data_IF_841353125932
#
_entry.id   IF_841353125932
#
_cell.length_a   1.000
_cell.length_b   1.000
_cell.length_c   1.000
_cell.angle_alpha   90.00
_cell.angle_beta   90.00
_cell.angle_gamma   90.00
#
_symmetry.space_group_name_H-M   'P 1'
#
loop_
_entity.id
_entity.type
_entity.pdbx_description
1 polymer ?
#
# COMPACT_ATOMS: atom_id res chain seq x y z
N UNK A 1 13.54 -9.10 -3.52
CA UNK A 1 13.14 -7.38 -3.65
C UNK A 1 12.60 -6.97 -1.94
N UNK A 2 14.14 -6.93 -1.42
CA UNK A 2 13.93 -6.37 0.12
C UNK A 2 13.58 -4.73 -0.45
N UNK A 3 12.29 -4.31 -0.14
CA UNK A 3 12.38 -2.69 0.01
C UNK A 3 11.37 -2.43 1.07
N UNK A 4 11.82 -1.96 1.97
CA UNK A 4 11.53 -1.30 3.75
C UNK A 4 12.45 -0.68 4.12
N UNK A 5 12.23 0.42 4.48
CA UNK A 5 12.86 1.55 5.35
C UNK A 5 12.60 0.84 6.40
N UNK A 6 13.99 0.23 7.33
CA UNK A 6 13.91 -0.05 8.45
C UNK A 6 12.66 0.75 9.55
N UNK A 7 12.34 -0.03 9.74
CA UNK A 7 11.00 0.45 10.93
C UNK A 7 10.10 1.59 10.35
N UNK A 8 10.20 1.77 8.90
CA UNK A 8 8.93 2.44 8.46
C UNK A 8 7.65 1.80 8.11
N UNK A 9 6.63 2.69 8.63
CA UNK A 9 5.24 1.84 7.77
C UNK A 9 4.85 1.52 6.53
N UNK A 10 5.08 0.48 5.87
CA UNK A 10 4.96 -0.12 4.52
C UNK A 10 3.14 -0.20 4.10
N UNK A 11 2.81 0.23 3.07
CA UNK A 11 1.51 0.11 2.30
C UNK A 11 1.76 -0.61 1.34
N UNK A 12 1.32 -1.74 1.50
CA UNK A 12 0.62 -2.67 -0.13
C UNK A 12 -0.69 -2.12 -0.44
N UNK A 13 -0.72 -1.68 -2.08
CA UNK A 13 -2.32 -1.56 -2.04
C UNK A 13 -2.78 -2.28 -3.14
N UNK A 14 -3.41 -3.38 -3.26
CA UNK A 14 -3.92 -4.53 -3.63
C UNK A 14 -5.10 -4.93 -3.96
N UNK A 15 -5.36 -5.68 -5.09
CA UNK A 15 -6.91 -6.91 -5.15
C UNK A 15 -6.43 -7.81 -3.58
N UNK A 16 -7.75 -7.50 -3.30
CA UNK A 16 -7.92 -9.00 -1.84
C UNK A 16 -8.52 -9.77 -2.39
N UNK A 17 -9.52 -9.93 -3.50
CA UNK A 17 -10.62 -10.71 -3.91
C UNK A 17 -9.26 -11.68 -5.20
N UNK A 18 -8.94 -12.85 -5.35
CA UNK A 18 -8.01 -13.45 -6.06
C UNK A 18 -7.08 -14.54 -5.59
N UNK A 19 -6.06 -15.08 -6.26
CA UNK A 19 -5.45 -15.78 -5.49
C UNK A 19 -4.03 -14.92 -5.93
N UNK A 20 -3.78 -13.18 -5.32
CA UNK A 20 -2.98 -12.66 -5.66
C UNK A 20 -1.73 -13.04 -4.59
N UNK A 21 -0.47 -13.11 -5.50
CA UNK A 21 1.13 -13.62 -4.91
C UNK A 21 1.40 -12.54 -4.20
N UNK A 22 1.58 -11.52 -3.99
CA UNK A 22 1.30 -9.83 -3.33
C UNK A 22 0.95 -9.69 -1.86
N UNK A 23 -1.20 -10.41 -1.90
CA UNK A 23 -1.26 -10.30 -0.46
C UNK A 23 -0.72 -11.57 0.30
N UNK A 24 -0.68 -13.22 -0.17
CA UNK A 24 0.10 -14.08 0.60
C UNK A 24 1.73 -13.71 0.65
N UNK A 25 1.98 -13.05 0.04
CA UNK A 25 3.44 -12.64 -0.05
C UNK A 25 3.71 -11.34 1.23
N UNK A 26 3.25 -10.46 1.60
CA UNK A 26 2.84 -9.07 2.41
C UNK A 26 2.65 -10.24 3.73
N UNK A 27 1.75 -11.06 3.81
CA UNK A 27 1.12 -11.92 5.16
C UNK A 27 2.34 -12.81 5.49
N UNK A 28 3.14 -13.51 4.70
CA UNK A 28 3.98 -14.27 5.04
C UNK A 28 5.17 -13.50 5.69
N UNK A 29 5.71 -12.59 4.56
CA UNK A 29 6.55 -11.49 4.99
C UNK A 29 6.23 -10.44 6.80
N UNK A 30 4.69 -10.26 6.93
CA UNK A 30 4.49 -9.99 8.26
C UNK A 30 4.69 -11.14 9.62
N UNK A 31 4.28 -12.62 8.61
CA UNK A 31 4.60 -13.29 10.05
C UNK A 31 6.02 -14.11 10.60
N UNK A 32 6.54 -13.44 9.31
CA UNK A 32 7.99 -14.10 9.41
C UNK A 32 8.99 -13.20 10.56
N UNK A 33 8.63 -12.31 11.26
CA UNK A 33 9.72 -11.48 11.69
C UNK A 33 8.73 -10.40 12.73
N UNK A 34 8.84 -10.34 14.37
CA UNK A 34 7.88 -8.83 14.87
C UNK A 34 8.21 -7.67 14.43
N UNK A 35 9.09 -7.41 14.34
CA UNK A 35 9.90 -6.43 13.11
C UNK A 35 8.76 -6.01 12.07
N UNK A 36 8.05 -6.58 11.69
CA UNK A 36 7.30 -6.61 10.36
C UNK A 36 6.05 -6.76 10.60
N UNK A 37 5.76 -6.12 11.79
CA UNK A 37 3.81 -5.68 12.05
C UNK A 37 3.59 -4.32 11.64
N UNK A 38 4.64 -3.30 10.28
CA UNK A 38 4.94 -2.36 10.44
C UNK A 38 4.66 -2.25 8.37
N UNK A 39 4.01 -3.69 8.16
CA UNK A 39 3.79 -3.78 6.88
C UNK A 39 2.04 -4.31 6.99
N UNK A 40 1.12 -3.55 6.21
CA UNK A 40 -0.20 -3.26 6.17
C UNK A 40 -0.38 -3.46 4.50
N UNK A 41 -1.27 -4.35 4.17
CA UNK A 41 -2.23 -4.49 2.72
C UNK A 41 -3.48 -4.09 2.97
N UNK A 42 -3.83 -2.88 2.00
CA UNK A 42 -5.09 -2.01 1.55
C UNK A 42 -6.02 -2.52 0.68
N UNK A 43 -7.01 -3.31 0.80
CA UNK A 43 -7.70 -3.53 -0.76
C UNK A 43 -8.36 -2.26 -1.41
N UNK A 44 -8.03 -2.53 -2.85
CA UNK A 44 -8.18 -1.78 -3.83
C UNK A 44 -10.09 -1.71 -4.01
N UNK A 45 -10.74 -3.38 -3.30
CA UNK A 45 -12.11 -3.66 -4.12
C UNK A 45 -13.05 -2.86 -2.69
N UNK A 46 -12.35 -2.16 -1.26
CA UNK A 46 -13.01 -1.75 -0.66
C UNK A 46 -13.56 -0.05 -1.22
N UNK A 47 -14.48 0.74 -0.87
CA UNK A 47 -14.98 1.81 -1.35
C UNK A 47 -13.45 2.65 -1.72
N UNK A 48 -13.01 3.45 -2.44
CA UNK A 48 -12.20 4.47 -2.61
C UNK A 48 -11.88 5.16 -1.33
N UNK A 49 -13.45 5.49 -0.70
CA UNK A 49 -13.63 6.63 0.57
C UNK A 49 -12.48 6.18 2.21
N UNK A 50 -13.14 4.41 1.98
CA UNK A 50 -12.52 3.74 3.21
C UNK A 50 -11.10 3.61 2.86
N UNK A 51 -10.29 3.12 1.61
CA UNK A 51 -8.98 2.77 0.98
C UNK A 51 -8.36 4.59 1.79
N UNK A 52 -8.59 5.52 1.29
CA UNK A 52 -8.49 6.82 2.04
C UNK A 52 -8.01 6.89 3.09
N UNK A 53 -9.18 6.99 3.81
CA UNK A 53 -9.41 6.88 5.30
C UNK A 53 -8.27 5.73 5.97
N UNK A 54 -8.18 4.80 5.42
CA UNK A 54 -7.45 4.00 6.04
C UNK A 54 -5.91 4.08 5.79
N UNK A 55 -5.54 4.51 5.08
CA UNK A 55 -4.28 5.31 4.71
C UNK A 55 -3.94 6.80 5.38
N UNK A 56 -4.86 7.58 5.29
CA UNK A 56 -4.42 8.95 6.05
C UNK A 56 -4.48 8.07 7.81
N UNK A 57 -5.31 7.15 8.19
CA UNK A 57 -4.64 6.54 9.45
C UNK A 57 -3.43 6.11 9.27
N UNK A 58 -3.25 5.04 8.95
CA UNK A 58 -1.98 4.46 8.68
C UNK A 58 -0.78 5.44 8.12
N UNK A 59 -0.70 6.27 7.72
CA UNK A 59 0.40 7.49 7.39
C UNK A 59 1.82 6.46 6.84
N UNK A 60 1.35 5.94 5.48
CA UNK A 60 2.90 4.89 4.94
C UNK A 60 3.89 5.78 4.97
N UNK A 61 4.90 5.56 5.40
CA UNK A 61 6.27 6.07 4.52
C UNK A 61 6.76 5.62 3.29
N UNK A 62 6.45 4.01 3.07
CA UNK A 62 6.51 3.53 1.99
C UNK A 62 5.23 2.94 1.13
N UNK A 63 4.90 3.28 0.04
CA UNK A 63 3.75 2.39 -0.84
C UNK A 63 3.78 1.72 -2.01
N UNK A 64 3.33 0.12 -2.26
CA UNK A 64 3.90 -0.49 -3.38
C UNK A 64 2.50 -0.54 -3.97
N UNK A 65 2.11 -1.06 -5.29
CA UNK A 65 1.23 -1.28 -5.37
C UNK A 65 0.80 -0.92 -7.32
N UNK A 66 -0.24 -0.93 -7.94
CA UNK A 66 -0.27 -0.88 -9.37
C UNK A 66 0.14 0.36 -9.74
N UNK A 67 0.74 0.86 -10.65
CA UNK A 67 0.23 2.01 -11.25
C UNK A 67 -1.16 3.23 -11.38
N UNK A 68 -2.08 1.92 -11.77
CA UNK A 68 -3.21 2.49 -12.08
C UNK A 68 -3.97 2.63 -10.72
N UNK A 69 -3.43 2.21 -9.70
CA UNK A 69 -3.94 2.44 -8.38
C UNK A 69 -3.72 3.60 -8.04
N UNK A 70 -2.22 3.73 -8.19
CA UNK A 70 -1.52 5.10 -7.42
C UNK A 70 -2.07 6.42 -8.17
N UNK A 71 -1.98 6.38 -9.49
CA UNK A 71 -3.14 7.32 -10.45
C UNK A 71 -4.21 7.94 -9.42
N UNK A 72 -5.09 6.45 -9.37
CA UNK A 72 -6.59 7.00 -7.86
C UNK A 72 -6.42 7.68 -7.46
N UNK A 73 -5.29 7.49 -6.26
CA UNK A 73 -4.55 7.44 -5.36
C UNK A 73 -4.26 8.99 -4.95
N UNK A 74 -3.84 9.77 -6.05
CA UNK A 74 -2.90 10.66 -6.72
C UNK A 74 -3.97 12.01 -7.04
N UNK A 75 -5.04 11.60 -7.56
CA UNK A 75 -6.38 12.49 -7.36
C UNK A 75 -6.70 12.92 -6.68
N UNK A 76 -7.02 11.47 -5.31
CA UNK A 76 -7.61 11.87 -4.24
C UNK A 76 -6.31 13.02 -3.28
N UNK A 77 -5.47 12.74 -3.47
CA UNK A 77 -4.42 13.60 -2.73
C UNK A 77 -4.77 15.19 -3.54
N UNK A 78 -4.61 15.30 -4.80
CA UNK A 78 -5.12 16.69 -5.46
C UNK A 78 -5.79 17.20 -4.91
N UNK A 79 -7.68 16.54 -4.63
CA UNK A 79 -8.37 17.00 -4.05
C UNK A 79 -8.39 16.84 -2.66
N UNK A 80 -7.69 17.09 -1.47
CA UNK A 80 -7.06 17.27 -0.73
C UNK A 80 -8.17 16.09 0.80
N UNK A 81 -8.62 15.13 0.37
CA UNK A 81 -9.28 13.75 0.47
C UNK A 81 -7.78 12.65 1.46
N UNK A 82 -6.67 13.16 0.42
CA UNK A 82 -5.31 12.04 0.91
C UNK A 82 -4.38 12.94 0.97
N UNK A 83 -4.18 12.76 2.32
CA UNK A 83 -3.22 13.32 3.39
C UNK A 83 -2.03 12.44 3.88
N UNK A 84 -1.26 11.92 2.80
CA UNK A 84 0.03 11.22 3.22
C UNK A 84 1.32 11.76 2.62
N UNK A 85 2.42 11.69 3.06
CA UNK A 85 4.04 12.12 2.94
C UNK A 85 4.69 10.54 2.34
N UNK A 86 4.71 9.93 2.12
CA UNK A 86 5.38 8.83 1.39
C UNK A 86 6.77 9.35 0.88
N UNK A 87 7.85 8.85 1.81
CA UNK A 87 9.00 9.23 1.16
C UNK A 87 9.14 8.15 -0.32
N UNK A 88 8.94 7.10 -0.57
CA UNK A 88 8.68 5.86 -1.79
C UNK A 88 7.58 5.42 -2.29
N UNK A 89 7.42 5.44 -3.66
CA UNK A 89 6.20 4.75 -3.90
C UNK A 89 7.28 4.10 -5.09
N UNK A 90 6.38 2.36 -4.91
CA UNK A 90 7.01 1.32 -5.88
C UNK A 90 5.50 0.53 -6.78
N UNK A 91 5.81 1.47 -8.00
CA UNK A 91 4.96 0.46 -8.84
C UNK A 91 5.16 -0.56 -9.29
N UNK A 92 4.35 -1.46 -9.84
CA UNK A 92 5.08 -2.86 -10.66
C UNK A 92 3.75 -3.56 -11.13
N UNK A 93 3.92 -4.51 -11.90
CA UNK A 93 2.84 -5.13 -12.65
C UNK A 93 2.16 -5.04 -13.76
N UNK A 94 2.08 -3.82 -13.96
CA UNK A 94 1.74 -3.01 -14.77
C UNK A 94 2.59 -2.45 -15.56
N UNK A 95 2.63 -2.07 -17.25
CA UNK A 95 3.58 -1.30 -18.21
C UNK A 95 2.82 0.38 -18.07
N UNK A 96 4.10 0.68 -17.51
CA UNK A 96 3.57 2.34 -17.32
C UNK A 96 3.30 3.28 -18.66
#
# INVERSE_FOLDING_TARGET
MEIGVKGGRNAEVCSTAGHFTAYSTAERMRLKQPSNEKIRVFSIQSPLSTLVKELNEYQPTVMGGYPTVMDILTEEQKAGRLNIHPVAILCGGEQL
#
